data_IF_041873840286
#
_entry.id   IF_041873840286
#
_cell.length_a   1.000
_cell.length_b   1.000
_cell.length_c   1.000
_cell.angle_alpha   90.00
_cell.angle_beta   90.00
_cell.angle_gamma   90.00
#
_symmetry.space_group_name_H-M   'P 1'
#
loop_
_entity.id
_entity.type
_entity.pdbx_description
1 polymer ?
#
# COMPACT_ATOMS: atom_id res chain seq x y z
N UNK A 1 -8.14 12.55 0.68
CA UNK A 1 -8.52 12.76 -0.63
C UNK A 1 -9.55 14.11 -0.73
N UNK A 2 -10.30 14.47 -0.05
CA UNK A 2 -10.84 15.74 -0.22
C UNK A 2 -10.39 16.99 0.05
N UNK A 3 -9.26 17.49 0.90
CA UNK A 3 -8.28 18.36 0.57
C UNK A 3 -7.64 18.23 -1.04
N UNK A 4 -7.30 17.41 -1.09
CA UNK A 4 -6.65 17.39 -2.66
C UNK A 4 -8.25 17.89 -3.77
N UNK A 5 -9.34 17.23 -3.55
CA UNK A 5 -10.02 17.88 -4.51
C UNK A 5 -10.45 18.59 -4.30
N UNK A 6 -10.31 19.95 -2.94
CA UNK A 6 -10.81 20.94 -3.01
C UNK A 6 -9.77 21.80 -3.64
N UNK A 7 -8.30 21.64 -4.11
CA UNK A 7 -6.96 22.46 -5.20
C UNK A 7 -7.30 21.49 -6.59
N UNK A 8 -7.63 20.51 -6.79
CA UNK A 8 -7.68 19.72 -7.76
C UNK A 8 -8.93 19.00 -8.11
N UNK A 9 -9.96 20.00 -8.52
CA UNK A 9 -11.08 18.88 -8.45
C UNK A 9 -11.51 18.34 -10.09
N UNK A 10 -10.68 17.45 -10.71
CA UNK A 10 -10.96 16.83 -11.49
C UNK A 10 -10.35 15.65 -11.43
N UNK A 11 -11.46 14.66 -12.15
CA UNK A 11 -12.07 13.35 -11.87
C UNK A 11 -10.20 12.14 -12.51
N UNK A 12 -9.69 13.13 -13.30
CA UNK A 12 -8.42 12.53 -14.21
C UNK A 12 -7.30 12.19 -13.22
N UNK A 13 -7.25 13.39 -12.40
CA UNK A 13 -5.88 13.45 -11.22
C UNK A 13 -6.30 12.98 -9.87
N UNK A 14 -7.48 13.68 -9.38
CA UNK A 14 -7.70 13.15 -8.14
C UNK A 14 -9.21 12.26 -8.20
N UNK A 15 -9.28 11.44 -7.16
CA UNK A 15 -10.64 10.25 -7.17
C UNK A 15 -11.55 10.83 -6.48
N UNK A 16 -12.64 11.76 -7.04
CA UNK A 16 -14.13 12.20 -6.44
C UNK A 16 -14.25 11.65 -5.42
N UNK A 17 -14.57 12.65 -4.30
CA UNK A 17 -14.02 11.37 -2.40
C UNK A 17 -16.05 11.36 -2.21
N UNK A 18 -16.40 12.40 -3.30
CA UNK A 18 -17.89 12.28 -3.29
C UNK A 18 -18.83 11.08 -4.08
N UNK A 19 -17.77 9.77 -4.86
CA UNK A 19 -18.00 9.10 -5.60
C UNK A 19 -17.46 8.35 -5.15
N UNK A 20 -16.36 7.70 -4.12
CA UNK A 20 -15.56 6.83 -3.57
C UNK A 20 -14.44 7.37 -3.00
N UNK A 21 -13.55 6.35 -3.06
CA UNK A 21 -12.25 6.21 -2.58
C UNK A 21 -11.65 5.78 -3.43
N UNK A 22 -10.46 6.74 -3.15
CA UNK A 22 -9.55 6.49 -4.30
C UNK A 22 -8.46 5.59 -3.83
N UNK A 23 -7.79 4.91 -5.23
CA UNK A 23 -7.55 3.08 -5.10
C UNK A 23 -5.69 3.21 -4.12
N UNK A 24 -5.37 4.49 -3.82
CA UNK A 24 -4.40 4.07 -2.42
C UNK A 24 -5.00 3.66 -1.18
N UNK A 25 -6.47 4.46 -1.25
CA UNK A 25 -6.73 4.58 -0.12
C UNK A 25 -7.15 2.95 0.18
N UNK A 26 -7.10 1.90 -0.79
CA UNK A 26 -7.74 0.52 -0.93
C UNK A 26 -6.25 -0.28 -1.09
N UNK A 27 -5.05 -0.14 -0.38
CA UNK A 27 -4.12 -0.57 -0.61
C UNK A 27 -3.39 -1.29 -1.01
N UNK A 28 -3.72 -1.25 -2.48
CA UNK A 28 -3.63 -2.00 -3.86
C UNK A 28 -3.00 -0.70 -5.13
N UNK A 29 -2.69 0.11 -4.53
CA UNK A 29 -1.98 1.39 -5.41
C UNK A 29 -0.61 1.67 -4.94
N UNK A 30 0.28 1.80 -5.33
CA UNK A 30 1.46 2.94 -5.19
C UNK A 30 1.83 3.89 -6.26
N UNK A 31 2.71 5.02 -6.04
CA UNK A 31 3.38 6.18 -6.50
C UNK A 31 4.70 5.71 -6.45
N UNK A 32 5.66 5.53 -7.53
CA UNK A 32 6.68 4.98 -7.36
C UNK A 32 7.77 5.83 -8.31
N UNK A 33 8.88 5.69 -8.00
CA UNK A 33 9.87 6.29 -9.08
C UNK A 33 11.45 5.35 -8.74
N UNK A 34 12.05 5.45 -9.77
CA UNK A 34 13.75 5.11 -9.57
C UNK A 34 14.72 5.97 -9.12
N UNK A 35 15.04 5.43 -8.41
CA UNK A 35 16.97 6.53 -7.84
C UNK A 35 18.30 5.54 -8.05
N UNK A 36 18.81 6.09 -8.23
CA UNK A 36 20.49 5.41 -8.19
C UNK A 36 20.92 4.78 -7.10
N UNK A 37 22.05 4.32 -6.96
CA UNK A 37 22.74 3.20 -6.14
C UNK A 37 23.23 4.37 -4.96
N UNK A 38 23.26 5.80 -4.95
CA UNK A 38 23.41 5.89 -3.56
C UNK A 38 21.88 7.33 -3.13
N UNK A 39 20.77 6.66 -4.11
CA UNK A 39 19.23 7.50 -3.50
C UNK A 39 18.97 8.67 -4.33
N UNK A 40 19.52 9.78 -5.45
CA UNK A 40 19.55 10.44 -6.02
C UNK A 40 18.32 9.85 -7.00
N UNK A 41 17.27 10.23 -7.22
CA UNK A 41 15.73 10.66 -8.54
C UNK A 41 16.66 10.25 -9.76
N UNK A 42 16.36 9.90 -10.37
CA UNK A 42 16.08 9.61 -11.74
C UNK A 42 15.67 10.67 -12.14
N UNK A 43 16.49 11.07 -13.85
CA UNK A 43 15.68 12.28 -14.78
C UNK A 43 14.27 10.91 -14.83
N UNK A 44 12.95 11.56 -14.79
CA UNK A 44 11.44 11.28 -14.83
C UNK A 44 10.90 12.05 -16.14
N UNK A 45 9.88 11.73 -16.69
CA UNK A 45 9.16 12.66 -17.77
C UNK A 45 8.88 13.83 -17.00
N UNK A 46 8.39 13.96 -16.07
CA UNK A 46 7.85 14.78 -14.89
C UNK A 46 8.19 15.22 -13.51
N UNK A 47 7.87 15.28 -12.80
CA UNK A 47 7.91 15.67 -11.06
C UNK A 47 6.36 14.76 -11.04
N UNK A 48 6.54 14.16 -9.60
CA UNK A 48 5.09 13.34 -9.33
C UNK A 48 3.97 14.47 -8.93
N UNK A 49 2.66 14.19 -8.78
CA UNK A 49 1.66 15.32 -9.14
C UNK A 49 1.41 15.89 -10.15
N UNK A 50 2.69 16.11 -11.38
CA UNK A 50 2.26 17.07 -12.43
C UNK A 50 1.33 16.74 -13.12
N UNK A 51 0.33 17.71 -13.25
CA UNK A 51 -0.71 17.10 -13.95
C UNK A 51 -0.58 17.62 -14.98
N UNK A 52 0.12 17.79 -16.19
CA UNK A 52 0.42 18.29 -17.67
C UNK A 52 0.76 16.72 -18.08
N UNK A 53 0.22 16.96 -19.51
CA UNK A 53 0.02 15.63 -20.81
C UNK A 53 1.23 14.90 -20.49
N UNK A 54 2.67 15.51 -20.33
CA UNK A 54 3.90 14.76 -20.02
C UNK A 54 3.93 14.04 -19.09
N UNK A 55 3.03 13.72 -17.82
CA UNK A 55 2.91 12.65 -16.92
C UNK A 55 2.36 11.38 -17.93
N UNK A 56 1.67 11.29 -18.97
CA UNK A 56 1.12 10.42 -19.27
C UNK A 56 2.44 9.31 -20.05
N UNK A 57 1.48 8.09 -20.34
CA UNK A 57 2.47 6.92 -20.65
C UNK A 57 2.73 7.17 -22.35
N UNK A 58 2.41 8.23 -23.06
CA UNK A 58 2.77 8.44 -24.39
C UNK A 58 3.77 8.77 -24.55
N UNK A 59 4.70 9.24 -23.69
CA UNK A 59 6.22 9.72 -23.61
C UNK A 59 6.49 10.17 -25.39
N UNK A 60 5.49 10.33 -26.18
CA UNK A 60 5.68 10.79 -27.81
C UNK A 60 6.90 12.67 -27.53
N UNK A 61 6.31 12.69 -26.45
CA UNK A 61 6.67 14.75 -26.12
C UNK A 61 7.81 14.90 -25.20
N UNK A 62 8.55 13.29 -24.25
CA UNK A 62 9.55 13.56 -23.73
C UNK A 62 10.64 13.33 -23.83
N UNK A 63 11.83 13.31 -23.52
CA UNK A 63 13.61 13.30 -24.28
C UNK A 63 13.45 11.74 -23.72
N UNK A 64 14.57 11.60 -24.68
CA UNK A 64 14.60 9.57 -24.65
C UNK A 64 15.27 9.38 -23.13
N UNK A 65 16.15 9.98 -22.49
CA UNK A 65 16.71 9.37 -20.94
C UNK A 65 15.17 9.00 -20.18
N UNK A 66 14.62 10.72 -19.90
CA UNK A 66 13.19 9.73 -19.04
C UNK A 66 12.59 8.86 -19.60
N UNK A 67 12.07 8.64 -21.14
CA UNK A 67 11.20 7.82 -21.59
C UNK A 67 12.00 6.46 -20.76
N UNK A 68 13.30 6.36 -21.32
CA UNK A 68 13.86 5.02 -21.27
C UNK A 68 13.71 4.67 -19.57
N UNK A 69 13.71 5.44 -18.93
CA UNK A 69 13.81 5.20 -17.04
C UNK A 69 12.32 5.06 -16.93
N UNK A 70 11.07 5.96 -17.57
CA UNK A 70 9.68 5.34 -17.54
C UNK A 70 9.80 3.94 -17.73
N UNK A 71 10.09 3.65 -18.99
CA UNK A 71 9.56 2.46 -19.47
C UNK A 71 10.49 1.08 -18.38
N UNK A 72 11.63 1.77 -18.06
CA UNK A 72 12.56 0.52 -17.36
C UNK A 72 11.62 0.59 -16.30
N UNK A 73 10.79 1.57 -15.18
CA UNK A 73 9.71 1.58 -14.03
C UNK A 73 8.82 0.83 -14.81
N UNK A 74 8.21 0.75 -15.71
CA UNK A 74 7.00 0.20 -16.00
C UNK A 74 7.03 -1.04 -16.15
N UNK A 75 7.69 -1.68 -17.27
CA UNK A 75 8.40 -2.90 -17.31
C UNK A 75 8.62 -3.88 -16.04
N UNK A 76 9.22 -3.25 -15.29
CA UNK A 76 9.56 -3.63 -14.11
C UNK A 76 8.09 -3.80 -13.22
N UNK A 77 7.65 -3.04 -12.77
CA UNK A 77 6.30 -2.76 -12.26
C UNK A 77 5.21 -3.79 -12.72
N UNK A 78 5.12 -4.41 -14.23
CA UNK A 78 4.43 -5.10 -14.91
C UNK A 78 4.77 -6.24 -14.63
N UNK A 79 6.16 -6.75 -14.84
CA UNK A 79 6.80 -8.25 -14.79
C UNK A 79 5.86 -8.45 -13.66
N UNK A 80 6.16 -7.62 -12.01
CA UNK A 80 5.45 -7.85 -10.82
C UNK A 80 4.40 -8.11 -11.07
N UNK A 81 3.57 -7.83 -11.97
CA UNK A 81 1.33 -7.86 -11.55
C UNK A 81 0.90 -7.03 -11.70
N UNK A 82 1.81 -5.26 -11.13
CA UNK A 82 1.37 -4.42 -11.22
C UNK A 82 1.05 -3.70 -12.62
N UNK A 83 -0.37 -3.28 -12.67
CA UNK A 83 -0.68 -2.16 -13.81
C UNK A 83 -0.37 -1.02 -13.99
N UNK A 84 0.07 -0.55 -14.61
CA UNK A 84 0.05 0.96 -14.80
C UNK A 84 -1.50 1.97 -15.32
N UNK A 85 -1.52 3.15 -14.62
CA UNK A 85 -2.55 4.33 -14.95
C UNK A 85 -1.87 4.93 -16.16
N UNK A 86 -2.73 4.89 -17.09
CA UNK A 86 -2.22 5.51 -18.46
C UNK A 86 -1.87 6.95 -17.80
N UNK A 87 -2.43 7.95 -17.07
CA UNK A 87 -2.99 9.54 -17.19
C UNK A 87 -1.51 9.74 -16.15
N UNK A 88 -0.72 8.63 -15.46
CA UNK A 88 0.66 8.86 -14.47
C UNK A 88 1.60 7.73 -14.71
N UNK A 89 2.57 8.52 -14.81
CA UNK A 89 3.58 7.08 -15.14
C UNK A 89 4.50 6.50 -13.70
N UNK A 90 4.01 7.37 -12.86
CA UNK A 90 4.31 6.79 -11.79
C UNK A 90 3.19 5.92 -10.68
N UNK A 91 2.30 5.52 -11.42
CA UNK A 91 0.90 5.31 -10.64
C UNK A 91 1.04 3.64 -11.41
N UNK A 92 0.83 2.75 -9.80
CA UNK A 92 0.91 1.30 -10.33
C UNK A 92 -0.13 0.91 -9.44
N UNK A 93 -1.31 -0.37 -10.03
CA UNK A 93 -2.18 -0.62 -9.00
C UNK A 93 -1.64 -2.00 -9.20
N UNK A 94 -2.06 -3.44 -8.47
CA UNK A 94 -2.25 -4.01 -8.06
C UNK A 94 -3.87 -4.61 -8.34
N UNK A 95 -3.86 -6.21 -8.79
CA UNK A 95 -5.46 -6.51 -8.84
C UNK A 95 -6.00 -6.13 -7.94
N UNK A 96 -5.72 -7.02 -6.60
CA UNK A 96 -6.36 -7.23 -5.52
C UNK A 96 -6.87 -5.72 -4.48
N UNK A 97 -8.14 -5.31 -4.76
CA UNK A 97 -8.70 -4.14 -4.12
C UNK A 97 -9.02 -4.53 -2.90
N UNK A 98 -8.72 -4.03 -1.70
CA UNK A 98 -9.07 -4.24 -0.29
C UNK A 98 -9.93 -3.08 -0.13
N UNK A 99 -10.91 -3.26 0.78
CA UNK A 99 -12.61 -2.70 1.11
C UNK A 99 -12.17 -1.68 1.84
N UNK A 100 -11.94 -0.28 1.79
CA UNK A 100 -11.17 0.78 2.66
C UNK A 100 -12.46 0.91 3.93
N UNK A 101 -11.79 0.63 5.09
CA UNK A 101 -11.75 0.46 6.20
C UNK A 101 -11.24 2.53 7.17
N UNK A 102 -12.55 3.07 7.49
CA UNK A 102 -12.29 4.38 7.61
C UNK A 102 -11.48 4.44 8.83
N UNK A 103 -11.42 3.76 9.60
CA UNK A 103 -11.23 3.40 11.32
C UNK A 103 -9.61 2.72 11.44
N UNK A 104 -8.53 4.17 11.25
CA UNK A 104 -7.70 3.61 12.11
C UNK A 104 -7.75 3.69 13.59
N UNK A 105 -8.43 2.90 14.14
CA UNK A 105 -7.93 2.71 16.07
C UNK A 105 -6.53 2.73 16.04
N UNK A 106 -6.23 4.10 16.57
CA UNK A 106 -5.12 3.87 17.42
C UNK A 106 -4.32 2.46 18.45
N UNK A 107 -3.40 2.08 17.90
CA UNK A 107 -3.07 1.49 18.55
C UNK A 107 -2.40 1.58 20.39
N UNK A 108 -3.47 0.85 20.94
CA UNK A 108 -3.16 1.54 22.80
C UNK A 108 -1.89 0.69 22.91
N UNK A 109 -1.23 -0.54 22.14
CA UNK A 109 0.08 -1.07 23.09
C UNK A 109 0.58 -1.36 21.58
N UNK A 110 1.88 -1.81 21.86
CA UNK A 110 2.87 -2.08 20.82
C UNK A 110 3.09 -3.51 20.98
N UNK A 111 2.96 -4.08 21.75
CA UNK A 111 2.98 -5.89 22.13
C UNK A 111 1.48 -6.32 22.49
N UNK A 112 1.49 -6.92 21.57
CA UNK A 112 0.44 -7.49 21.23
C UNK A 112 0.48 -9.43 21.96
N UNK A 113 0.22 -10.28 22.43
CA UNK A 113 -0.01 -12.24 22.49
C UNK A 113 -0.96 -12.37 21.75
N UNK A 114 -0.54 -13.56 21.57
CA UNK A 114 -1.68 -14.38 20.94
C UNK A 114 -3.05 -15.55 21.63
N UNK A 115 -4.06 -14.76 21.57
CA UNK A 115 -5.12 -15.28 22.50
C UNK A 115 -6.25 -16.12 21.78
N UNK A 116 -5.68 -17.65 21.63
CA UNK A 116 -6.20 -18.60 21.08
C UNK A 116 -6.34 -19.97 22.00
N UNK A 117 -6.25 -21.44 21.17
CA UNK A 117 -5.90 -22.34 22.07
C UNK A 117 -4.66 -22.85 21.41
N UNK A 118 -4.20 -22.72 20.04
CA UNK A 118 -2.81 -23.22 19.74
C UNK A 118 -2.41 -22.20 18.92
N UNK A 119 -2.56 -21.86 18.37
CA UNK A 119 -1.54 -20.87 17.31
C UNK A 119 -3.02 -19.85 16.58
N UNK A 120 -2.61 -18.35 16.16
CA UNK A 120 -3.29 -17.83 15.35
C UNK A 120 -2.12 -17.74 13.99
N UNK A 121 -2.74 -17.38 12.88
CA UNK A 121 -2.41 -17.07 11.15
C UNK A 121 -1.84 -16.07 11.56
N UNK A 122 -0.70 -15.63 10.67
CA UNK A 122 0.00 -14.45 10.17
C UNK A 122 -0.54 -14.40 8.62
N UNK A 123 -1.20 -13.92 7.83
CA UNK A 123 -1.60 -14.09 6.47
C UNK A 123 -0.65 -12.82 5.54
N UNK A 124 -0.91 -13.27 4.65
CA UNK A 124 -0.28 -11.94 3.42
C UNK A 124 -1.49 -11.00 3.53
N UNK A 125 -2.67 -11.01 3.62
CA UNK A 125 -3.81 -10.44 3.23
C UNK A 125 -4.86 -10.24 4.81
N UNK A 126 -5.79 -9.34 4.77
CA UNK A 126 -6.88 -9.04 6.04
C UNK A 126 -8.10 -9.90 5.54
N UNK A 127 -7.46 -10.79 5.56
CA UNK A 127 -8.24 -12.26 4.55
C UNK A 127 -8.54 -13.26 5.31
N UNK A 128 -9.74 -14.29 6.04
CA UNK A 128 -9.67 -15.24 6.51
C UNK A 128 -9.03 -16.69 5.44
N UNK A 129 -9.28 -16.28 4.40
CA UNK A 129 -8.98 -16.87 2.98
C UNK A 129 -7.28 -16.86 2.65
N UNK A 130 -6.79 -15.96 2.89
CA UNK A 130 -5.71 -15.00 2.65
C UNK A 130 -4.77 -16.58 2.99
N UNK A 131 -3.76 -16.38 2.22
CA UNK A 131 -2.33 -17.37 2.68
C UNK A 131 -1.74 -17.03 4.11
N UNK A 132 -1.25 -18.43 4.63
CA UNK A 132 -0.93 -18.49 5.90
C UNK A 132 0.91 -18.13 5.92
N UNK A 133 1.41 -17.38 6.52
CA UNK A 133 2.67 -17.30 6.17
C UNK A 133 3.18 -17.72 7.04
N UNK A 134 3.12 -17.69 8.82
CA UNK A 134 3.29 -18.29 9.44
C UNK A 134 2.03 -18.59 10.87
N UNK A 135 2.61 -19.30 11.64
CA UNK A 135 1.53 -19.40 12.87
C UNK A 135 2.43 -19.17 14.31
N UNK A 136 1.39 -18.26 14.76
CA UNK A 136 2.26 -17.79 16.20
C UNK A 136 1.31 -18.29 17.04
N UNK A 137 2.28 -19.18 17.61
CA UNK A 137 1.98 -19.81 19.03
C UNK A 137 0.96 -19.39 19.62
N UNK A 138 0.07 -19.54 20.57
CA UNK A 138 -0.26 -19.12 21.66
C UNK A 138 0.25 -18.73 22.59
N UNK A 139 -0.48 -17.65 23.27
CA UNK A 139 0.50 -16.59 24.31
C UNK A 139 2.09 -16.12 23.72
N UNK A 140 2.50 -16.31 22.67
CA UNK A 140 3.47 -15.74 22.30
C UNK A 140 3.18 -14.30 21.82
N UNK A 141 4.04 -13.47 21.84
CA UNK A 141 3.95 -12.09 22.25
C UNK A 141 4.57 -11.44 20.67
N UNK A 142 3.88 -10.67 20.30
CA UNK A 142 4.58 -9.98 18.86
C UNK A 142 4.39 -8.46 18.53
N UNK A 143 4.51 -7.64 17.36
CA UNK A 143 4.36 -5.97 17.81
C UNK A 143 2.89 -5.86 16.77
N UNK A 144 2.03 -5.28 16.75
CA UNK A 144 0.94 -4.93 16.37
C UNK A 144 1.66 -2.85 16.00
N UNK A 145 1.24 -3.14 14.36
CA UNK A 145 1.50 -1.74 13.89
C UNK A 145 0.51 -0.59 13.33
N UNK A 146 -0.40 -1.31 13.39
CA UNK A 146 -2.02 -1.01 12.95
C UNK A 146 -3.00 -1.68 13.24
N UNK A 147 -4.29 -1.47 13.64
CA UNK A 147 -5.60 -1.95 13.33
C UNK A 147 -6.22 -1.72 12.13
N UNK A 148 -6.79 -2.84 11.32
CA UNK A 148 -7.31 -2.71 9.86
C UNK A 148 -8.85 -3.58 9.90
N UNK A 149 -9.97 -3.04 10.55
CA UNK A 149 -10.83 -3.84 10.96
C UNK A 149 -11.04 -4.56 11.82
N UNK A 150 -11.22 -5.87 11.20
CA UNK A 150 -11.23 -7.10 11.97
C UNK A 150 -9.42 -7.90 11.66
N UNK A 151 -8.94 -7.28 11.39
CA UNK A 151 -7.51 -7.72 11.24
C UNK A 151 -6.79 -6.58 11.61
N UNK A 152 -5.56 -6.99 12.21
CA UNK A 152 -4.11 -6.20 12.58
C UNK A 152 -3.09 -6.44 11.99
N UNK A 153 -2.45 -5.47 11.26
CA UNK A 153 -0.75 -5.15 10.33
C UNK A 153 -0.14 -5.97 11.88
N UNK A 154 1.08 -6.63 12.00
CA UNK A 154 1.87 -7.28 13.20
C UNK A 154 2.86 -8.02 12.17
N UNK A 155 3.62 -7.60 13.31
CA UNK A 155 5.12 -8.38 13.21
C UNK A 155 5.71 -9.31 13.97
N UNK A 156 6.55 -10.76 13.53
CA UNK A 156 6.11 -11.68 14.10
C UNK A 156 7.84 -12.57 13.70
N UNK A 157 8.67 -12.26 14.67
CA UNK A 157 10.32 -12.96 13.95
C UNK A 157 10.79 -12.62 13.00
N UNK A 158 10.21 -11.10 12.98
CA UNK A 158 10.78 -10.54 11.51
C UNK A 158 9.80 -10.58 10.10
N UNK A 159 8.35 -11.65 10.18
CA UNK A 159 7.90 -11.45 9.01
C UNK A 159 6.67 -11.03 9.50
N UNK A 160 6.21 -10.11 8.41
CA UNK A 160 4.96 -8.68 8.67
C UNK A 160 3.73 -9.84 7.82
N UNK A 161 3.08 -9.18 8.34
CA UNK A 161 1.32 -9.74 7.95
C UNK A 161 -0.19 -9.34 8.72
N UNK A 162 -0.85 -9.88 8.38
CA UNK A 162 -2.50 -9.64 9.29
C UNK A 162 -2.64 -11.02 9.78
N UNK A 163 -2.76 -10.69 11.32
CA UNK A 163 -3.79 -11.20 12.50
C UNK A 163 -5.12 -10.89 11.96
N UNK A 164 -5.93 -12.00 12.94
CA UNK A 164 -7.48 -11.50 13.27
C UNK A 164 -7.70 -10.94 14.44
N UNK A 165 -8.03 -9.54 14.57
CA UNK A 165 -8.04 -9.17 15.83
C UNK A 165 -8.48 -9.54 17.15
N UNK A 166 -9.94 -10.66 17.20
CA UNK A 166 -10.54 -11.09 17.96
C UNK A 166 -9.73 -12.53 18.70
N UNK A 167 -8.36 -12.52 18.05
CA UNK A 167 -7.58 -13.32 18.35
C UNK A 167 -6.22 -12.78 19.02
N UNK A 168 -6.42 -11.38 19.67
CA UNK A 168 -5.00 -10.79 19.74
C UNK A 168 -5.46 -9.88 21.20
N UNK A 169 -4.23 -9.71 21.94
CA UNK A 169 -4.95 -9.07 23.44
C UNK A 169 -3.45 -7.93 23.75
N UNK A 170 -3.80 -6.84 23.96
CA UNK A 170 -2.29 -6.31 24.32
C UNK A 170 -1.54 -6.80 25.45
N UNK A 171 -0.48 -6.23 25.52
CA UNK A 171 0.05 -7.02 27.31
C UNK A 171 -0.02 -5.77 27.43
N UNK A 172 -0.63 -5.88 28.61
CA UNK A 172 -0.44 -4.97 30.03
C UNK A 172 0.57 -4.35 30.38
N UNK A 173 0.75 -2.73 30.23
CA UNK A 173 1.84 -2.12 30.13
C UNK A 173 1.78 -2.05 32.12
N UNK A 174 2.46 -2.57 32.73
CA UNK A 174 2.67 -2.56 34.09
C UNK A 174 3.11 -1.46 34.66
#
# INVERSE_FOLDING_TARGET
>A
QFRLWEVCPDDTYVANPNRGFSAHSRGNTVDVTLVDSLGNELEMPTGFDDFSGKADRDYSDVEEIPTEHALLLQNTMEKYGFEGYFGEWWHFQDEISYPVEDVFEPVTAERYYAQCNEFISLRTHPDTAAEVIVRIPKDDEFTVLALCGTFALAEYAGTWGYVHRDFIQPVAVG
#
